data_IF_044758975805
#
_entry.id   IF_044758975805
#
_cell.length_a   1.000
_cell.length_b   1.000
_cell.length_c   1.000
_cell.angle_alpha   90.00
_cell.angle_beta   90.00
_cell.angle_gamma   90.00
#
_symmetry.space_group_name_H-M   'P 1'
#
loop_
_entity.id
_entity.type
_entity.pdbx_description
1 polymer ?
#
# COMPACT_ATOMS: atom_id res chain seq x y z
N UNK A 1 38.36 13.47 9.05
CA UNK A 1 37.51 13.89 7.72
C UNK A 1 35.94 13.04 8.11
N UNK A 2 34.92 14.44 7.80
CA UNK A 2 33.79 13.72 8.43
C UNK A 2 33.45 13.27 7.14
N UNK A 3 33.13 11.49 6.64
CA UNK A 3 31.94 11.06 6.18
C UNK A 3 30.86 11.24 5.92
N UNK A 4 30.48 12.32 5.24
CA UNK A 4 29.17 12.67 5.28
C UNK A 4 28.16 11.65 4.42
N UNK A 5 27.91 10.55 5.48
CA UNK A 5 26.41 9.54 4.84
C UNK A 5 25.91 10.55 4.09
N UNK A 6 25.46 9.98 2.69
CA UNK A 6 24.57 10.42 1.52
C UNK A 6 23.15 10.68 2.76
N UNK A 7 22.70 11.73 2.38
CA UNK A 7 21.53 11.98 2.99
C UNK A 7 20.26 11.34 2.82
N UNK A 8 19.93 10.64 1.77
CA UNK A 8 19.28 9.73 1.26
C UNK A 8 19.65 8.46 2.19
N UNK A 9 20.36 8.15 2.11
CA UNK A 9 20.81 6.62 3.05
C UNK A 9 20.58 6.40 4.52
N UNK A 10 20.53 7.56 5.19
CA UNK A 10 20.19 8.46 6.20
C UNK A 10 18.68 7.48 6.29
N UNK A 11 18.42 8.50 5.37
CA UNK A 11 16.58 8.31 5.39
C UNK A 11 15.96 6.81 5.17
N UNK A 12 16.77 6.06 4.42
CA UNK A 12 16.07 5.00 3.86
C UNK A 12 16.52 4.42 5.02
N UNK A 13 17.71 4.76 5.92
CA UNK A 13 17.65 3.46 6.88
C UNK A 13 17.16 3.84 8.28
N UNK A 14 16.56 5.38 8.58
CA UNK A 14 15.69 5.64 9.54
C UNK A 14 14.31 5.04 9.08
N UNK A 15 13.71 5.17 7.80
CA UNK A 15 12.81 4.68 7.20
C UNK A 15 12.27 3.04 7.72
N UNK A 16 13.34 2.54 7.23
CA UNK A 16 13.53 1.05 7.40
C UNK A 16 13.32 0.49 9.29
N UNK A 17 13.76 1.20 10.06
CA UNK A 17 13.67 1.25 11.12
C UNK A 17 12.50 0.92 12.07
N UNK A 18 11.69 2.15 11.25
CA UNK A 18 10.07 3.20 11.24
C UNK A 18 9.39 1.64 11.06
N UNK A 19 9.24 1.40 9.80
CA UNK A 19 8.58 0.39 9.29
C UNK A 19 8.83 -1.32 9.95
N UNK A 20 9.88 -1.42 10.25
CA UNK A 20 9.89 -3.12 11.20
C UNK A 20 9.55 -2.40 12.38
N UNK A 21 9.41 -1.44 12.82
CA UNK A 21 8.68 -1.33 14.43
C UNK A 21 7.15 -1.33 14.01
N UNK A 22 6.84 -0.91 13.24
CA UNK A 22 5.40 -1.18 12.80
C UNK A 22 4.82 -2.29 12.49
N UNK A 23 5.55 -2.86 11.71
CA UNK A 23 5.68 -4.51 11.10
C UNK A 23 4.87 -5.44 12.73
N UNK A 24 6.28 -5.24 13.77
CA UNK A 24 6.42 -5.32 14.85
C UNK A 24 4.84 -5.74 15.72
N UNK A 25 4.94 -4.02 16.04
CA UNK A 25 3.43 -3.74 16.28
C UNK A 25 1.71 -4.49 16.06
N UNK A 26 2.10 -4.40 14.48
CA UNK A 26 1.14 -5.11 13.48
C UNK A 26 0.67 -6.64 14.10
N UNK A 27 1.88 -7.44 13.62
CA UNK A 27 1.99 -9.12 14.73
C UNK A 27 0.98 -9.11 15.75
N UNK A 28 1.82 -8.08 16.85
CA UNK A 28 2.15 -8.16 18.36
C UNK A 28 0.16 -7.73 18.15
N UNK A 29 -0.48 -7.21 17.54
CA UNK A 29 -1.98 -6.86 17.54
C UNK A 29 -3.22 -8.26 17.75
N UNK A 30 -3.95 -7.82 18.49
CA UNK A 30 -4.91 -9.02 18.66
C UNK A 30 -6.11 -7.97 17.42
N UNK A 31 -6.16 -6.73 17.56
CA UNK A 31 -7.16 -6.12 16.74
C UNK A 31 -7.03 -6.15 15.01
N UNK A 32 -7.82 -6.37 14.31
CA UNK A 32 -8.00 -6.60 12.76
C UNK A 32 -7.41 -5.08 12.20
N UNK A 33 -8.11 -4.25 12.65
CA UNK A 33 -7.74 -3.29 12.14
C UNK A 33 -6.65 -2.33 12.56
N UNK A 34 -6.17 -2.02 13.85
CA UNK A 34 -5.06 -1.76 14.16
C UNK A 34 -3.94 -2.38 13.88
N UNK A 35 -4.12 -4.04 13.39
CA UNK A 35 -3.23 -4.57 13.25
C UNK A 35 -2.94 -4.18 11.32
N UNK A 36 -4.16 -3.66 10.93
CA UNK A 36 -3.68 -3.57 9.16
C UNK A 36 -3.39 -2.17 9.40
N UNK A 37 -3.55 -0.72 10.47
CA UNK A 37 -3.19 0.16 10.15
C UNK A 37 -1.66 0.41 10.26
N UNK A 38 -1.15 -0.58 11.15
CA UNK A 38 0.23 -0.13 11.94
C UNK A 38 1.00 -1.21 9.95
N UNK A 39 0.70 -1.83 9.38
CA UNK A 39 1.20 -2.72 8.42
C UNK A 39 1.18 -1.58 7.40
N UNK A 40 0.27 -0.77 6.90
CA UNK A 40 -0.11 0.16 5.92
C UNK A 40 1.15 1.23 6.65
N UNK A 41 0.91 1.30 7.97
CA UNK A 41 2.12 2.53 8.07
C UNK A 41 3.27 2.10 8.25
N UNK A 42 3.96 0.62 8.30
CA UNK A 42 5.21 0.51 7.56
C UNK A 42 5.18 0.55 6.31
N UNK A 43 4.33 0.33 5.40
CA UNK A 43 4.28 0.65 4.05
C UNK A 43 4.26 2.29 3.77
N UNK A 44 3.85 2.69 4.87
CA UNK A 44 3.98 4.36 4.48
C UNK A 44 5.63 4.97 4.19
N UNK A 45 6.14 4.43 5.61
CA UNK A 45 7.58 4.59 5.90
C UNK A 45 8.17 4.53 4.27
N UNK A 46 8.03 3.39 4.07
CA UNK A 46 9.51 2.75 2.65
C UNK A 46 9.03 3.62 1.63
N UNK A 47 7.50 3.62 1.36
CA UNK A 47 7.10 4.53 -0.22
C UNK A 47 7.28 5.69 0.03
N UNK A 48 7.62 6.67 1.16
CA UNK A 48 7.78 7.95 1.39
C UNK A 48 9.53 8.01 1.28
N UNK A 49 10.16 7.11 2.01
CA UNK A 49 11.56 7.26 1.87
C UNK A 49 11.93 6.40 -0.15
N UNK A 50 11.44 5.64 -0.08
CA UNK A 50 12.02 5.44 -1.74
C UNK A 50 11.52 6.67 -2.81
N UNK A 51 10.21 7.48 -2.23
CA UNK A 51 9.82 8.51 -3.48
C UNK A 51 10.90 9.62 -2.79
N UNK A 52 11.23 10.18 -1.86
CA UNK A 52 12.00 11.04 -1.50
C UNK A 52 13.89 10.80 -2.43
N UNK A 53 14.26 9.71 -1.81
CA UNK A 53 15.71 8.86 -2.39
C UNK A 53 15.82 9.40 -3.83
N UNK A 54 14.50 8.43 -4.40
CA UNK A 54 14.75 8.66 -6.01
C UNK A 54 14.10 10.15 -5.94
N UNK A 55 13.93 10.97 -5.87
CA UNK A 55 13.17 12.25 -5.98
C UNK A 55 12.33 12.79 -7.00
N UNK A 56 11.24 11.62 -7.24
CA UNK A 56 9.82 11.55 -7.75
C UNK A 56 9.12 12.98 -7.53
N UNK A 57 8.90 13.19 -8.81
CA UNK A 57 8.32 14.58 -8.17
C UNK A 57 6.56 14.17 -9.17
N UNK A 58 5.79 14.62 -8.84
CA UNK A 58 4.19 14.78 -8.89
C UNK A 58 4.12 15.90 -10.15
N UNK A 59 2.86 16.38 -10.47
CA UNK A 59 2.61 17.27 -11.64
C UNK A 59 3.16 18.62 -11.95
N UNK A 60 3.58 19.17 -12.35
CA UNK A 60 4.37 20.44 -12.40
C UNK A 60 5.17 20.72 -11.08
N UNK A 61 6.35 19.44 -11.07
CA UNK A 61 7.56 19.62 -9.83
C UNK A 61 6.72 19.97 -8.54
N UNK A 62 5.30 19.41 -8.50
CA UNK A 62 4.47 18.99 -7.09
C UNK A 62 4.93 17.94 -6.22
N UNK A 63 4.77 17.63 -4.94
CA UNK A 63 4.69 16.60 -4.22
C UNK A 63 4.60 15.25 -4.86
N UNK A 64 4.85 14.32 -5.14
CA UNK A 64 3.86 13.47 -5.54
C UNK A 64 2.93 12.86 -4.44
N UNK A 65 1.40 12.53 -5.44
CA UNK A 65 0.97 11.90 -3.99
C UNK A 65 1.11 10.24 -3.86
N UNK A 66 0.21 10.30 -2.27
CA UNK A 66 0.61 8.74 -2.02
C UNK A 66 0.49 7.39 -2.77
N UNK A 67 -0.58 7.78 -3.40
CA UNK A 67 -0.48 6.70 -4.45
C UNK A 67 0.32 6.93 -5.50
N UNK A 68 0.85 7.68 -5.74
CA UNK A 68 2.25 7.77 -6.69
C UNK A 68 3.50 7.33 -6.20
N UNK A 69 3.63 7.54 -4.83
CA UNK A 69 5.24 7.09 -4.41
C UNK A 69 4.46 5.37 -4.25
N UNK A 70 3.46 4.96 -3.74
CA UNK A 70 3.17 3.57 -3.48
C UNK A 70 3.19 2.40 -4.62
N UNK A 71 3.01 3.40 -6.19
CA UNK A 71 3.15 2.84 -7.34
C UNK A 71 4.86 2.92 -7.66
N UNK A 72 5.50 3.84 -7.46
CA UNK A 72 6.83 3.79 -7.42
C UNK A 72 7.63 2.61 -6.47
N UNK A 73 7.73 2.55 -5.42
CA UNK A 73 8.11 1.21 -4.63
C UNK A 73 7.68 -0.10 -5.14
N UNK A 74 6.53 -0.09 -5.48
CA UNK A 74 5.88 -1.70 -6.02
C UNK A 74 6.55 -2.15 -7.12
N UNK A 75 7.01 -0.78 -8.34
CA UNK A 75 7.42 -1.11 -9.72
C UNK A 75 9.33 -1.15 -9.31
N UNK A 76 9.47 -1.43 -7.99
CA UNK A 76 11.03 -1.74 -7.61
C UNK A 76 11.34 -3.35 -7.64
N UNK A 77 9.93 -3.85 -7.24
CA UNK A 77 10.12 -5.66 -7.29
C UNK A 77 10.05 -6.30 -9.05
N UNK A 78 11.28 -7.16 -8.64
CA UNK A 78 11.14 -7.88 -9.72
C UNK A 78 9.68 -8.27 -10.12
N UNK A 79 9.48 -8.99 -11.61
CA UNK A 79 8.62 -9.73 -12.23
C UNK A 79 8.18 -11.18 -11.16
N UNK A 80 9.30 -11.96 -10.69
CA UNK A 80 9.37 -13.00 -9.91
C UNK A 80 9.14 -12.31 -8.59
N UNK A 81 9.49 -11.76 -7.76
CA UNK A 81 8.88 -10.95 -6.54
C UNK A 81 7.51 -10.53 -6.48
N UNK A 82 7.26 -10.14 -7.50
CA UNK A 82 5.63 -10.00 -7.46
C UNK A 82 5.09 -10.79 -7.84
N UNK A 83 5.44 -12.06 -8.46
CA UNK A 83 4.73 -13.32 -8.57
C UNK A 83 4.69 -14.15 -7.45
N UNK A 84 5.87 -14.44 -6.83
CA UNK A 84 5.62 -14.91 -5.71
C UNK A 84 4.59 -14.06 -4.32
N UNK A 85 4.55 -12.66 -4.46
CA UNK A 85 3.48 -12.11 -3.42
C UNK A 85 2.55 -12.38 -4.03
N UNK A 86 1.82 -12.74 -5.05
CA UNK A 86 0.58 -12.56 -5.59
C UNK A 86 -0.04 -14.13 -5.35
N UNK A 87 0.98 -15.02 -5.44
CA UNK A 87 1.02 -16.23 -4.99
C UNK A 87 0.69 -16.72 -3.89
N UNK A 88 1.08 -15.93 -3.04
CA UNK A 88 0.98 -16.21 -1.44
C UNK A 88 -0.63 -15.17 -0.96
N UNK A 89 -0.90 -14.52 -1.57
CA UNK A 89 -2.00 -13.73 -1.43
C UNK A 89 -2.90 -13.79 -2.16
N UNK A 90 -3.38 -15.23 -2.88
CA UNK A 90 -4.43 -15.68 -3.87
C UNK A 90 -5.95 -15.40 -3.19
N UNK A 91 -5.86 -16.16 -2.22
CA UNK A 91 -7.08 -15.88 -1.48
C UNK A 91 -7.44 -14.76 -1.27
N UNK A 92 -7.15 -14.32 -0.75
CA UNK A 92 -7.21 -12.12 -0.69
C UNK A 92 -7.70 -11.78 -2.42
N UNK A 93 -7.05 -11.91 -3.39
CA UNK A 93 -7.11 -11.60 -4.92
C UNK A 93 -8.62 -12.53 -5.09
N UNK A 94 -8.66 -13.27 -5.07
CA UNK A 94 -9.85 -13.77 -5.24
C UNK A 94 -11.51 -13.50 -4.17
N UNK A 95 -11.41 -12.80 -3.12
CA UNK A 95 -11.81 -12.23 -2.36
C UNK A 95 -12.65 -10.90 -2.85
N UNK A 96 -11.53 -10.37 -3.49
CA UNK A 96 -11.46 -8.98 -3.93
C UNK A 96 -11.68 -8.90 -5.09
N UNK A 97 -11.80 -9.86 -6.11
CA UNK A 97 -12.31 -9.58 -7.58
C UNK A 97 -13.90 -10.22 -7.01
N UNK A 98 -14.27 -11.10 -6.59
CA UNK A 98 -15.32 -11.70 -6.37
C UNK A 98 -16.72 -10.63 -5.61
N UNK A 99 -15.64 -9.53 -4.99
CA UNK A 99 -16.97 -8.62 -4.54
C UNK A 99 -17.43 -7.01 -5.20
N UNK A 100 -17.66 -6.18 -4.51
CA UNK A 100 -18.22 -4.71 -5.54
C UNK A 100 -16.40 -4.16 -5.27
N UNK A 101 -16.17 -3.21 -6.16
CA UNK A 101 -15.50 -2.59 -6.12
C UNK A 101 -15.47 -1.61 -5.14
N UNK A 102 -13.79 -1.52 -3.90
CA UNK A 102 -13.63 -0.74 -3.22
C UNK A 102 -14.11 1.11 -4.28
N UNK A 103 -14.68 1.56 -3.21
CA UNK A 103 -14.90 2.96 -3.68
C UNK A 103 -13.73 3.77 -3.30
N UNK A 104 -13.72 4.89 -3.39
CA UNK A 104 -12.81 5.96 -3.52
C UNK A 104 -13.59 7.34 -2.40
N UNK A 105 -13.34 7.23 -0.99
CA UNK A 105 -14.12 8.26 -0.26
C UNK A 105 -13.53 9.11 0.08
N UNK A 106 -12.47 9.69 -0.25
CA UNK A 106 -10.94 11.16 0.06
C UNK A 106 -11.66 12.36 -0.74
N UNK A 107 -12.97 11.87 -1.48
CA UNK A 107 -13.14 12.70 -2.74
C UNK A 107 -14.60 13.49 -3.06
N UNK A 108 -15.15 13.15 -1.59
CA UNK A 108 -16.98 13.51 -1.67
C UNK A 108 -16.86 14.94 -1.10
N UNK A 109 -17.93 15.36 -2.04
CA UNK A 109 -18.01 16.71 -1.72
C UNK A 109 -19.52 16.92 -1.11
N UNK A 110 -19.75 18.23 -0.60
CA UNK A 110 -21.33 18.28 -0.04
C UNK A 110 -22.14 18.37 -1.17
N UNK A 111 -21.75 18.24 -2.30
CA UNK A 111 -22.67 17.72 -3.42
C UNK A 111 -23.19 16.19 -3.44
N UNK A 112 -22.22 15.27 -2.86
CA UNK A 112 -22.07 13.61 -2.98
C UNK A 112 -21.47 13.37 -1.62
N UNK A 113 -22.12 13.67 -0.77
CA UNK A 113 -21.57 13.41 0.53
C UNK A 113 -21.66 12.04 0.99
N UNK A 114 -23.01 11.21 0.41
CA UNK A 114 -23.15 9.69 0.56
C UNK A 114 -22.33 9.12 0.14
N UNK A 115 -21.94 8.91 -1.50
CA UNK A 115 -21.14 7.99 -2.29
C UNK A 115 -20.02 7.98 -3.26
N UNK A 116 -19.14 7.44 -2.74
CA UNK A 116 -17.85 7.23 -2.95
C UNK A 116 -17.82 6.75 -4.98
N UNK A 117 -16.80 7.21 -5.10
CA UNK A 117 -16.48 6.86 -7.01
C UNK A 117 -15.82 5.56 -7.24
N UNK A 118 -16.37 4.46 -7.84
CA UNK A 118 -16.20 3.65 -7.82
C UNK A 118 -14.71 3.21 -9.22
N UNK A 119 -14.58 4.18 -9.67
CA UNK A 119 -13.63 3.92 -10.87
C UNK A 119 -12.53 3.57 -10.68
N UNK A 120 -11.79 3.59 -9.76
CA UNK A 120 -10.91 3.20 -9.38
C UNK A 120 -10.70 1.78 -8.86
N UNK A 121 -11.48 1.61 -8.15
CA UNK A 121 -11.86 -0.05 -7.52
C UNK A 121 -11.71 -0.74 -8.59
N UNK A 122 -12.95 -0.25 -9.59
CA UNK A 122 -13.02 -1.40 -10.85
C UNK A 122 -12.08 -1.37 -11.60
N UNK A 123 -10.89 -0.54 -11.74
CA UNK A 123 -9.92 -0.38 -12.85
C UNK A 123 -8.99 -1.25 -12.07
N UNK A 124 -8.79 -1.29 -10.83
CA UNK A 124 -7.92 -2.31 -10.29
C UNK A 124 -8.21 -3.41 -10.29
N UNK A 125 -9.39 -3.85 -9.78
CA UNK A 125 -9.88 -5.60 -10.03
C UNK A 125 -9.86 -6.14 -11.38
N UNK A 126 -10.32 -4.97 -12.13
CA UNK A 126 -9.81 -5.42 -13.76
C UNK A 126 -8.76 -5.99 -14.09
N UNK A 127 -7.49 -4.78 -13.35
CA UNK A 127 -5.58 -5.32 -13.76
C UNK A 127 -5.52 -6.61 -13.01
N UNK A 128 -6.30 -6.88 -11.52
CA UNK A 128 -5.72 -7.98 -10.59
C UNK A 128 -6.57 -9.38 -11.44
N UNK A 129 -7.76 -9.05 -12.31
CA UNK A 129 -8.15 -10.72 -12.97
C UNK A 129 -7.61 -10.52 -14.07
N UNK A 130 -7.27 -9.78 -14.96
CA UNK A 130 -6.61 -9.66 -16.18
C UNK A 130 -5.45 -10.67 -16.16
N UNK A 131 -4.91 -11.26 -17.20
CA UNK A 131 -3.83 -11.71 -17.50
C UNK A 131 -2.35 -10.67 -17.29
N UNK A 132 -2.66 -9.72 -16.95
CA UNK A 132 -1.47 -8.46 -17.08
C UNK A 132 -0.03 -9.08 -16.44
N UNK A 133 0.78 -8.44 -16.61
CA UNK A 133 2.39 -8.88 -16.00
C UNK A 133 2.38 -8.59 -14.83
N UNK A 134 3.15 -9.43 -13.58
CA UNK A 134 2.99 -9.87 -12.67
C UNK A 134 2.83 -8.29 -11.33
N UNK A 135 3.40 -7.49 -12.01
CA UNK A 135 4.12 -6.23 -11.33
C UNK A 135 2.67 -5.53 -11.57
N UNK A 136 2.29 -5.06 -12.50
CA UNK A 136 0.74 -4.53 -12.88
C UNK A 136 -0.08 -5.09 -11.80
N UNK A 137 -0.21 -6.36 -11.92
CA UNK A 137 -1.27 -6.74 -10.81
C UNK A 137 -1.11 -7.11 -9.32
N UNK A 138 0.19 -6.30 -8.90
CA UNK A 138 0.25 -6.40 -7.67
C UNK A 138 0.58 -4.70 -7.32
N UNK A 139 0.38 -3.73 -8.53
CA UNK A 139 0.18 -2.02 -8.30
C UNK A 139 -1.22 -2.07 -7.81
N UNK A 140 -2.09 -2.93 -8.98
CA UNK A 140 -3.37 -2.90 -8.58
C UNK A 140 -4.03 -3.47 -7.49
N UNK A 141 -3.27 -4.79 -6.47
CA UNK A 141 -3.33 -4.62 -5.37
C UNK A 141 -3.44 -3.75 -4.37
N UNK A 142 -2.00 -3.16 -4.62
CA UNK A 142 -1.69 -2.05 -3.91
C UNK A 142 -2.42 -0.81 -3.69
N UNK A 143 -3.22 -0.24 -4.60
CA UNK A 143 -3.97 0.25 -5.19
C UNK A 143 -5.68 0.04 -4.54
N UNK A 144 -6.02 -1.54 -4.78
CA UNK A 144 -7.35 -2.01 -3.21
C UNK A 144 -7.11 -1.58 -2.06
N UNK A 145 -5.31 -1.79 -1.74
CA UNK A 145 -5.20 -1.41 0.00
C UNK A 145 -5.12 -0.14 0.19
N UNK A 146 -4.79 1.06 -0.61
CA UNK A 146 -5.05 2.53 -0.43
C UNK A 146 -6.40 2.68 -0.30
N UNK A 147 -7.36 2.20 -1.21
CA UNK A 147 -8.32 2.52 -1.37
C UNK A 147 -9.03 1.65 -0.10
N UNK A 148 -9.03 1.02 0.77
CA UNK A 148 -9.58 0.86 1.64
C UNK A 148 -8.68 1.20 2.94
N UNK A 149 -7.72 1.62 3.21
CA UNK A 149 -7.11 2.96 3.79
C UNK A 149 -8.10 4.11 4.06
N UNK A 150 -8.49 4.81 2.61
CA UNK A 150 -8.77 5.81 2.32
C UNK A 150 -10.38 5.79 3.14
N UNK A 151 -11.06 4.54 2.84
CA UNK A 151 -12.31 4.46 3.72
C UNK A 151 -12.80 3.97 4.86
N UNK A 152 -11.72 3.32 5.50
CA UNK A 152 -11.61 3.37 7.26
C UNK A 152 -11.04 4.81 7.65
N UNK A 153 -10.85 5.65 7.00
CA UNK A 153 -10.04 7.08 7.81
C UNK A 153 -11.54 7.63 7.27
N UNK A 154 -11.97 7.99 5.59
CA UNK A 154 -13.00 9.06 5.41
C UNK A 154 -14.17 8.58 5.04
N UNK A 155 -14.82 6.97 5.72
CA UNK A 155 -15.61 6.29 5.65
C UNK A 155 -16.83 7.06 6.51
N UNK A 156 -18.19 6.96 6.26
CA UNK A 156 -19.21 7.80 7.20
C UNK A 156 -19.54 6.23 7.79
N UNK A 157 -19.45 6.90 8.97
CA UNK A 157 -19.62 5.59 10.12
C UNK A 157 -20.95 5.25 10.48
N UNK A 158 -22.24 5.80 9.70
CA UNK A 158 -23.23 5.66 9.85
C UNK A 158 -24.18 4.38 9.05
N UNK A 159 -22.89 4.24 8.21
CA UNK A 159 -23.44 2.64 6.99
C UNK A 159 -22.67 1.62 7.84
N UNK A 160 -23.87 0.81 7.95
CA UNK A 160 -23.34 -0.90 8.67
C UNK A 160 -22.49 -1.56 7.33
N UNK A 161 -21.21 -1.84 7.07
CA UNK A 161 -20.27 -2.69 6.38
C UNK A 161 -20.19 -3.73 6.81
N UNK A 162 -19.19 -4.13 5.26
CA UNK A 162 -18.64 -5.49 5.81
C UNK A 162 -16.82 -4.96 6.13
N UNK A 163 -16.79 -4.19 6.67
CA UNK A 163 -15.23 -3.68 7.26
C UNK A 163 -14.60 -4.28 8.13
N UNK A 164 -14.77 -5.15 9.03
CA UNK A 164 -13.86 -6.32 9.31
C UNK A 164 -13.91 -7.40 8.85
N UNK A 165 -14.70 -8.09 7.77
CA UNK A 165 -14.29 -8.75 6.67
C UNK A 165 -13.38 -8.30 5.57
N UNK A 166 -13.64 -6.92 4.76
CA UNK A 166 -12.58 -6.26 4.02
C UNK A 166 -11.09 -6.11 4.55
N UNK A 167 -11.27 -6.21 6.28
CA UNK A 167 -10.01 -5.54 6.63
C UNK A 167 -9.26 -6.72 7.01
N UNK A 168 -9.90 -7.78 7.45
CA UNK A 168 -9.19 -9.17 7.35
C UNK A 168 -8.73 -9.57 6.47
N UNK A 169 -9.04 -9.56 5.15
CA UNK A 169 -8.58 -10.07 3.97
C UNK A 169 -7.60 -8.91 3.62
N UNK A 170 -7.42 -7.32 4.16
CA UNK A 170 -6.47 -6.62 3.37
C UNK A 170 -5.00 -7.00 4.08
N UNK A 171 -5.55 -7.58 5.56
CA UNK A 171 -4.31 -7.51 6.43
C UNK A 171 -3.15 -8.63 5.67
N UNK A 172 -3.40 -9.79 4.80
CA UNK A 172 -2.20 -10.66 4.51
C UNK A 172 -1.27 -9.56 3.48
N UNK A 173 -2.79 -9.11 2.29
CA UNK A 173 -1.43 -8.28 1.19
C UNK A 173 -0.83 -7.56 1.84
N UNK A 174 -1.37 -6.65 2.63
CA UNK A 174 -0.47 -5.27 3.13
C UNK A 174 0.80 -5.73 3.89
N UNK A 175 0.36 -7.06 4.29
CA UNK A 175 1.98 -7.35 5.37
C UNK A 175 2.83 -7.65 4.70
N UNK A 176 2.43 -8.67 3.74
CA UNK A 176 3.63 -9.38 2.99
C UNK A 176 3.96 -8.03 1.32
N UNK A 177 3.44 -7.68 1.38
CA UNK A 177 3.50 -6.00 0.28
C UNK A 177 5.07 -5.24 1.54
N UNK A 178 4.57 -4.99 2.45
CA UNK A 178 5.06 -4.47 3.80
C UNK A 178 6.57 -5.05 4.18
N UNK A 179 6.44 -6.29 4.66
CA UNK A 179 7.48 -7.28 4.45
C UNK A 179 9.13 -6.89 3.70
N UNK A 180 8.03 -7.49 2.33
CA UNK A 180 9.17 -7.43 0.92
C UNK A 180 9.34 -5.87 0.51
N UNK A 181 8.83 -5.00 0.49
CA UNK A 181 9.62 -3.80 1.16
C UNK A 181 10.61 -3.33 1.78
N UNK A 182 10.62 -3.62 2.98
CA UNK A 182 11.51 -3.51 4.20
C UNK A 182 12.58 -4.24 3.61
N UNK A 183 12.42 -5.59 3.22
CA UNK A 183 13.28 -6.63 2.32
C UNK A 183 14.60 -5.96 1.72
N UNK A 184 13.65 -5.04 0.84
CA UNK A 184 14.00 -4.57 -0.77
C UNK A 184 15.18 -3.36 -0.51
N UNK A 185 14.28 -2.70 0.84
CA UNK A 185 15.39 -1.77 2.07
C UNK A 185 16.59 -1.70 2.30
N UNK A 186 16.19 -3.35 3.15
CA UNK A 186 17.34 -3.48 3.56
C UNK A 186 18.26 -3.62 2.81
N UNK A 187 18.30 -4.49 1.59
CA UNK A 187 19.40 -5.04 0.80
C UNK A 187 20.06 -3.69 0.01
N UNK A 188 18.77 -2.74 -0.46
CA UNK A 188 19.72 -1.79 -0.93
C UNK A 188 20.72 -0.52 -0.05
N UNK A 189 20.45 -0.92 1.57
CA UNK A 189 21.41 0.11 2.50
C UNK A 189 22.67 -1.08 2.46
N UNK A 190 23.08 -2.25 2.43
CA UNK A 190 23.94 -3.26 2.22
C UNK A 190 24.63 -3.32 0.72
N UNK A 191 24.05 -2.48 -0.32
CA UNK A 191 24.97 -2.47 -1.65
C UNK A 191 25.62 -1.19 -1.60
#
# INVERSE_FOLDING_TARGET
MDDQVNPCFNLLSFQAIIAQRWLKRGEESADSFASYFFSFSALNALYFAWAQADQISGFNGSHPGDLMQVEHLVRKFTSDEAQEILAVVQPQIEFFSSRKPIQRMDKRTCNNFDRGKDKEGRAAQKTLMAGDPPVERLVALTKIQYLIRSNLVHGSKAEDGDDLAVVRQALVPIREIATRALRLTENQLES
#
